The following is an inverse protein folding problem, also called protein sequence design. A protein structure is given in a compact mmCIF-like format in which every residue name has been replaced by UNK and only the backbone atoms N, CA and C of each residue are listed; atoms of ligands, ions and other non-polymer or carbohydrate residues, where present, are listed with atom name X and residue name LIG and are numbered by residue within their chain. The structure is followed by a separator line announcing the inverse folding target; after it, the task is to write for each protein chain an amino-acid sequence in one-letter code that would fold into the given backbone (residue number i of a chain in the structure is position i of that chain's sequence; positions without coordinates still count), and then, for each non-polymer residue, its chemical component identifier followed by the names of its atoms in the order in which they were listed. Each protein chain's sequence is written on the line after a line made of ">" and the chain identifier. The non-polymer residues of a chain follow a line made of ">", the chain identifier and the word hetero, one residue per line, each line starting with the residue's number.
data_IF_038060521664
#
_entry.id   IF_038060521664
#
_cell.length_a   1.000
_cell.length_b   1.000
_cell.length_c   1.000
_cell.angle_alpha   90.00
_cell.angle_beta   90.00
_cell.angle_gamma   90.00
#
_symmetry.space_group_name_H-M   'P 1'
#
loop_
_entity.id
_entity.type
_entity.pdbx_description
1 polymer ?
#
# COMPACT_ATOMS: atom_id res chain seq x y z
N UNK A 1 -0.52 -4.84 -20.38
CA UNK A 1 0.94 -5.41 -20.04
C UNK A 1 1.22 -6.80 -20.04
N UNK A 2 1.77 -7.43 -20.57
CA UNK A 2 1.94 -9.10 -20.52
C UNK A 2 2.57 -9.06 -18.48
N UNK A 3 1.60 -10.46 -18.17
CA UNK A 3 1.89 -10.67 -16.75
C UNK A 3 2.77 -11.62 -16.71
N UNK A 4 3.92 -11.15 -15.51
CA UNK A 4 5.13 -11.91 -15.68
C UNK A 4 4.88 -13.36 -15.23
N UNK A 5 4.01 -14.00 -15.45
CA UNK A 5 3.65 -15.14 -14.93
C UNK A 5 4.21 -16.45 -15.81
N UNK A 6 5.85 -16.32 -15.05
CA UNK A 6 6.48 -17.36 -15.87
C UNK A 6 8.01 -16.89 -16.43
N UNK A 7 8.13 -16.10 -15.79
CA UNK A 7 9.72 -15.03 -16.22
C UNK A 7 10.35 -15.80 -15.20
N UNK A 8 11.48 -16.08 -15.39
CA UNK A 8 12.43 -16.57 -14.86
C UNK A 8 13.92 -15.22 -14.76
N UNK A 9 13.88 -14.81 -13.70
CA UNK A 9 14.82 -14.20 -13.26
C UNK A 9 16.27 -15.00 -13.10
N UNK A 10 17.08 -13.82 -14.31
CA UNK A 10 18.66 -14.77 -14.30
C UNK A 10 19.54 -14.23 -13.53
N UNK A 11 20.61 -14.64 -12.77
CA UNK A 11 21.96 -14.11 -12.28
C UNK A 11 23.04 -13.26 -12.85
N UNK A 12 23.41 -12.28 -12.37
CA UNK A 12 24.61 -11.87 -12.79
C UNK A 12 25.54 -11.90 -12.18
N UNK A 13 26.97 -11.85 -12.85
CA UNK A 13 28.24 -12.14 -12.47
C UNK A 13 28.70 -11.19 -11.70
N UNK A 14 28.98 -11.09 -10.26
CA UNK A 14 30.04 -10.52 -9.51
C UNK A 14 29.36 -9.13 -8.57
N UNK A 15 29.97 -9.03 -7.93
CA UNK A 15 29.33 -8.27 -6.30
C UNK A 15 29.31 -6.75 -6.60
N UNK A 16 28.14 -6.09 -6.26
CA UNK A 16 28.53 -4.47 -5.69
C UNK A 16 28.44 -3.82 -4.61
N UNK A 17 28.34 -2.42 -4.73
CA UNK A 17 28.59 -1.53 -2.86
C UNK A 17 27.32 -0.37 -2.77
N UNK A 18 26.87 -0.36 -1.81
CA UNK A 18 26.31 0.90 -1.70
C UNK A 18 26.47 2.58 -0.97
N UNK A 19 25.40 2.91 -1.41
CA UNK A 19 25.81 4.88 -0.87
C UNK A 19 24.46 5.46 -0.59
N UNK A 20 24.82 6.21 0.60
CA UNK A 20 23.47 6.75 1.06
C UNK A 20 23.74 8.63 0.88
N UNK A 21 22.45 8.88 1.18
CA UNK A 21 22.98 10.65 1.21
C UNK A 21 21.67 10.80 1.95
N UNK A 22 21.90 12.64 2.71
CA UNK A 22 20.96 12.50 4.00
C UNK A 22 19.75 13.81 3.65
N UNK A 23 18.82 13.77 4.50
CA UNK A 23 17.42 14.91 3.89
C UNK A 23 17.53 15.98 4.68
N UNK A 24 16.59 17.18 4.68
CA UNK A 24 16.54 18.00 5.21
C UNK A 24 15.11 18.45 5.54
N UNK A 25 14.86 18.68 6.71
CA UNK A 25 13.52 19.41 7.47
C UNK A 25 13.19 20.60 7.57
N UNK A 26 11.24 21.51 7.25
CA UNK A 26 11.12 22.33 7.29
C UNK A 26 9.65 22.34 7.78
N UNK A 27 8.79 23.73 8.58
CA UNK A 27 7.67 23.23 9.35
C UNK A 27 6.67 24.56 8.38
N UNK A 28 5.23 24.20 8.54
CA UNK A 28 3.92 24.77 8.97
C UNK A 28 3.28 25.31 8.14
N UNK A 29 1.86 25.33 7.45
CA UNK A 29 0.75 25.02 8.30
C UNK A 29 -0.56 24.81 7.40
N UNK A 30 -1.65 24.53 7.46
CA UNK A 30 -2.54 23.76 8.66
C UNK A 30 -3.93 24.35 8.78
N UNK A 31 -5.02 22.67 8.74
CA UNK A 31 -6.30 23.20 8.62
C UNK A 31 -6.94 22.35 9.61
N UNK A 32 -7.65 22.76 10.67
CA UNK A 32 -8.74 22.12 11.73
C UNK A 32 -7.42 21.77 13.48
N UNK A 33 -7.65 21.89 13.78
CA UNK A 33 -6.91 21.71 15.41
C UNK A 33 -7.45 19.78 15.65
N UNK A 34 -6.27 18.92 15.25
CA UNK A 34 -5.70 17.99 15.43
C UNK A 34 -6.08 17.88 17.46
N UNK A 35 -6.70 17.02 17.90
CA UNK A 35 -7.10 17.10 19.79
C UNK A 35 -5.52 16.33 20.50
N UNK A 36 -4.86 16.94 20.86
CA UNK A 36 -3.40 17.08 21.33
C UNK A 36 -3.21 15.58 21.73
N UNK A 37 -4.41 14.95 22.32
CA UNK A 37 -4.74 13.58 22.81
C UNK A 37 -4.04 12.42 21.53
N UNK A 38 -4.25 12.80 20.05
CA UNK A 38 -4.05 11.85 18.88
C UNK A 38 -2.47 11.85 18.62
N UNK A 39 -1.71 13.12 18.70
CA UNK A 39 -0.09 13.35 18.69
C UNK A 39 0.29 12.85 20.12
N UNK A 40 0.11 12.23 20.61
CA UNK A 40 0.76 11.81 22.12
C UNK A 40 0.69 10.26 22.15
N UNK A 41 1.67 9.97 20.98
CA UNK A 41 2.36 8.41 20.28
C UNK A 41 2.84 7.37 21.63
N UNK A 42 2.08 6.54 21.46
CA UNK A 42 2.91 5.19 22.00
C UNK A 42 4.30 5.24 21.82
N UNK A 43 5.32 4.77 22.55
CA UNK A 43 6.99 4.87 22.92
C UNK A 43 7.12 3.21 23.47
N UNK A 44 7.91 2.71 22.40
CA UNK A 44 8.38 1.12 22.98
C UNK A 44 9.43 1.43 21.76
N UNK A 45 10.57 0.27 22.52
CA UNK A 45 11.87 -0.06 21.82
C UNK A 45 12.65 1.03 21.16
N UNK A 46 12.53 2.32 21.38
CA UNK A 46 12.80 3.49 20.66
C UNK A 46 11.58 3.79 19.34
N UNK A 47 10.75 3.29 19.00
CA UNK A 47 9.88 3.30 17.97
C UNK A 47 9.04 4.16 18.42
N UNK A 48 8.13 4.82 17.48
CA UNK A 48 6.63 5.63 17.92
C UNK A 48 5.59 4.89 17.39
N UNK A 49 4.79 4.58 17.79
CA UNK A 49 3.46 4.42 17.32
C UNK A 49 2.04 5.08 17.41
N UNK A 50 0.84 4.97 16.74
CA UNK A 50 -0.28 5.71 17.21
C UNK A 50 -1.31 4.96 18.00
N UNK A 51 -2.24 5.73 18.70
CA UNK A 51 -3.00 5.59 19.72
C UNK A 51 -4.03 5.71 19.60
N UNK A 52 -4.64 6.48 18.27
CA UNK A 52 -6.22 6.24 18.00
C UNK A 52 -6.75 4.73 17.60
N UNK A 53 -6.91 4.00 18.28
CA UNK A 53 -7.67 2.70 18.09
C UNK A 53 -6.30 1.74 18.28
N UNK A 54 -5.62 2.45 19.76
CA UNK A 54 -4.42 1.84 20.32
C UNK A 54 -4.47 0.06 19.89
N UNK A 55 -3.55 -0.41 19.42
CA UNK A 55 -3.44 -2.26 19.58
C UNK A 55 -4.59 -2.32 18.44
N UNK A 56 -5.01 -1.81 17.43
CA UNK A 56 -5.38 -2.42 16.03
C UNK A 56 -4.45 -2.23 15.03
N UNK A 57 -3.67 -1.69 14.75
CA UNK A 57 -2.30 -1.44 13.82
C UNK A 57 -1.05 -1.38 14.89
N UNK A 58 -0.24 -2.17 14.27
CA UNK A 58 1.34 -3.15 15.27
C UNK A 58 2.42 -2.45 14.36
N UNK A 59 2.50 -1.22 13.62
CA UNK A 59 3.68 -1.30 13.26
C UNK A 59 4.34 -0.17 13.40
N UNK A 60 5.30 1.01 13.28
CA UNK A 60 5.52 2.38 13.62
C UNK A 60 5.34 3.12 12.70
N UNK A 61 5.21 4.83 13.21
CA UNK A 61 4.35 5.39 12.67
C UNK A 61 6.16 6.62 12.22
N UNK A 62 7.17 6.94 12.87
CA UNK A 62 8.43 7.51 13.10
C UNK A 62 9.10 7.55 11.35
N UNK A 63 9.58 8.48 11.70
CA UNK A 63 10.28 9.25 10.34
C UNK A 63 11.33 7.75 9.22
N UNK A 64 11.80 6.79 10.34
CA UNK A 64 12.53 5.93 9.38
C UNK A 64 11.12 4.62 9.09
N UNK A 65 10.30 4.75 9.09
CA UNK A 65 9.16 4.41 8.29
C UNK A 65 8.66 4.51 7.65
N UNK A 66 8.37 5.97 7.65
CA UNK A 66 7.92 7.06 6.00
C UNK A 66 9.02 6.59 5.22
N UNK A 67 10.16 6.76 5.47
CA UNK A 67 11.47 6.51 4.65
C UNK A 67 11.14 5.65 3.92
N UNK A 68 10.58 4.23 4.68
CA UNK A 68 10.29 3.11 4.43
C UNK A 68 9.11 2.74 3.64
N UNK A 69 7.88 3.26 3.53
CA UNK A 69 6.56 3.65 3.37
C UNK A 69 7.12 4.46 1.69
N UNK A 70 7.94 5.48 1.63
CA UNK A 70 8.16 6.10 0.46
C UNK A 70 9.13 5.49 -0.32
N UNK A 71 10.13 4.84 -0.12
CA UNK A 71 10.89 3.23 -0.82
C UNK A 71 10.14 2.78 -0.93
N UNK A 72 8.92 1.81 -0.70
CA UNK A 72 8.11 1.15 -0.91
C UNK A 72 7.09 1.64 -1.95
N UNK A 73 6.61 3.03 -2.21
CA UNK A 73 5.82 3.47 -3.66
C UNK A 73 6.88 3.72 -4.35
N UNK A 74 8.21 4.14 -4.46
CA UNK A 74 9.20 3.82 -5.21
C UNK A 74 9.37 2.83 -6.40
N UNK A 75 9.35 1.87 -5.54
CA UNK A 75 9.22 -0.37 -5.85
C UNK A 75 8.21 0.02 -6.63
N UNK A 76 6.93 0.17 -6.41
CA UNK A 76 5.73 -0.01 -6.77
C UNK A 76 5.90 1.11 -8.29
N UNK A 77 5.99 1.65 -7.88
CA UNK A 77 6.50 3.15 -9.43
C UNK A 77 7.12 2.51 -10.38
N UNK A 78 8.30 2.07 -10.51
CA UNK A 78 9.56 1.05 -10.57
C UNK A 78 8.51 -0.09 -11.18
N UNK A 79 8.05 -0.80 -10.72
CA UNK A 79 7.13 -2.08 -10.86
C UNK A 79 6.27 -1.68 -11.99
N UNK A 80 5.27 -1.12 -12.12
CA UNK A 80 4.19 -0.38 -12.82
C UNK A 80 4.66 0.14 -14.09
N UNK A 81 6.12 0.80 -14.36
CA UNK A 81 6.99 1.21 -15.33
C UNK A 81 6.55 2.62 -15.31
N UNK A 82 6.53 4.08 -13.91
CA UNK A 82 6.08 4.88 -13.67
C UNK A 82 4.94 5.62 -14.19
N UNK A 83 3.71 4.33 -13.67
CA UNK A 83 2.50 4.50 -13.12
C UNK A 83 1.82 4.01 -11.32
N UNK A 84 0.89 4.49 -11.37
CA UNK A 84 0.20 4.79 -9.64
C UNK A 84 -0.44 3.45 -9.91
N UNK A 85 -1.02 2.90 -10.91
CA UNK A 85 -2.00 1.97 -10.55
C UNK A 85 -2.42 1.10 -12.52
N UNK A 86 -2.55 0.14 -12.03
CA UNK A 86 -3.15 -0.30 -13.79
C UNK A 86 -4.86 -0.51 -14.19
N UNK A 87 -5.63 -0.18 -13.17
CA UNK A 87 -6.79 0.03 -13.55
C UNK A 87 -7.26 1.54 -14.20
N UNK A 88 -8.24 1.55 -15.25
CA UNK A 88 -8.50 2.53 -16.26
C UNK A 88 -8.53 4.19 -15.60
N UNK A 89 -9.19 4.36 -14.07
CA UNK A 89 -8.65 5.51 -13.68
C UNK A 89 -7.49 6.05 -13.50
N UNK A 90 -6.22 5.59 -13.28
CA UNK A 90 -4.89 5.62 -14.00
C UNK A 90 -4.37 5.46 -15.01
N UNK A 91 -5.35 6.36 -15.95
CA UNK A 91 -5.07 6.70 -17.36
C UNK A 91 -5.38 8.70 -17.75
N UNK A 92 -4.38 9.11 -18.06
CA UNK A 92 -4.41 10.77 -18.34
C UNK A 92 -5.38 10.83 -18.59
N UNK A 93 -6.58 10.49 -19.04
CA UNK A 93 -7.72 10.60 -20.10
C UNK A 93 -9.19 10.54 -18.59
N UNK A 94 -8.71 9.78 -17.75
CA UNK A 94 -9.89 9.14 -16.75
C UNK A 94 -10.71 10.63 -16.47
N UNK A 95 -11.79 9.37 -15.81
CA UNK A 95 -13.32 10.48 -15.80
C UNK A 95 -13.58 10.40 -14.37
N UNK A 96 -12.39 9.90 -13.30
CA UNK A 96 -12.78 9.48 -12.20
C UNK A 96 -12.81 10.35 -11.02
N UNK A 97 -13.16 11.79 -11.22
CA UNK A 97 -14.08 12.94 -10.25
C UNK A 97 -14.01 12.72 -8.77
N UNK A 98 -13.55 10.70 -8.24
CA UNK A 98 -13.69 10.96 -7.00
C UNK A 98 -12.96 9.64 -6.67
N UNK A 99 -11.76 9.79 -6.10
CA UNK A 99 -11.26 8.54 -5.41
C UNK A 99 -10.95 8.80 -4.08
N UNK A 100 -10.53 7.14 -3.66
CA UNK A 100 -10.29 6.86 -1.82
C UNK A 100 -9.22 6.32 -2.12
N UNK A 101 -7.96 6.54 -1.13
CA UNK A 101 -6.88 6.04 -0.77
C UNK A 101 -6.81 5.24 0.13
N UNK A 102 -7.19 3.91 0.89
CA UNK A 102 -7.08 2.97 1.70
C UNK A 102 -6.04 2.51 2.39
N UNK A 103 -5.55 3.38 3.68
CA UNK A 103 -5.04 2.83 3.67
C UNK A 103 -3.07 3.84 3.48
N UNK A 104 -3.33 4.84 3.40
CA UNK A 104 -2.54 6.15 2.45
C UNK A 104 -1.15 6.20 3.00
N UNK A 105 -1.03 5.97 4.13
CA UNK A 105 0.33 5.91 5.40
C UNK A 105 0.86 7.74 5.12
N UNK A 106 2.22 7.47 3.99
CA UNK A 106 2.59 8.67 4.24
C UNK A 106 1.96 9.94 3.39
N UNK A 107 0.69 9.48 2.45
CA UNK A 107 -0.16 10.23 1.43
C UNK A 107 0.52 10.18 0.25
N UNK A 108 2.02 10.16 0.23
CA UNK A 108 2.63 9.94 -1.43
C UNK A 108 1.73 9.53 -2.72
N UNK A 109 1.26 8.16 -2.83
CA UNK A 109 0.12 8.00 -3.94
C UNK A 109 -0.77 8.94 -3.52
N UNK A 110 -1.52 9.51 -3.09
CA UNK A 110 -2.72 10.59 -2.90
C UNK A 110 -2.49 11.95 -3.62
N UNK A 111 -1.31 11.82 -3.53
CA UNK A 111 -0.59 13.48 -3.74
C UNK A 111 -0.02 13.11 -5.34
N UNK A 112 0.66 12.64 -5.61
CA UNK A 112 0.82 11.45 -7.01
C UNK A 112 0.02 11.70 -7.83
N UNK A 113 -1.07 11.10 -7.68
CA UNK A 113 -2.78 10.97 -8.32
C UNK A 113 -3.11 11.82 -8.31
N UNK A 114 -3.32 13.07 -7.13
CA UNK A 114 -4.13 14.24 -6.87
C UNK A 114 -3.10 15.07 -8.08
N UNK A 115 -1.87 15.13 -8.28
CA UNK A 115 -1.25 15.88 -9.06
C UNK A 115 -0.99 15.41 -10.48
N UNK A 116 -1.08 13.90 -10.98
CA UNK A 116 -1.68 13.91 -12.58
C UNK A 116 -3.13 14.14 -12.47
N UNK A 117 -4.27 13.89 -11.85
CA UNK A 117 -5.58 14.15 -11.77
C UNK A 117 -6.12 15.22 -11.14
N UNK A 118 -5.60 16.68 -11.29
CA UNK A 118 -6.20 17.36 -10.74
C UNK A 118 -7.70 18.28 -11.02
N UNK A 119 -8.48 17.19 -11.84
CA UNK A 119 -9.74 17.37 -11.91
C UNK A 119 -10.50 16.26 -11.05
N UNK A 120 -9.67 15.38 -10.38
CA UNK A 120 -10.46 14.14 -9.59
C UNK A 120 -10.38 14.86 -7.57
N UNK A 121 -11.35 14.87 -7.04
CA UNK A 121 -11.26 14.59 -5.75
C UNK A 121 -10.37 13.72 -5.27
N UNK A 122 -9.45 13.67 -4.40
CA UNK A 122 -9.28 12.70 -3.75
C UNK A 122 -9.05 12.36 -2.39
N UNK A 123 -9.23 11.63 -1.97
CA UNK A 123 -9.17 11.23 0.31
C UNK A 123 -8.49 10.25 0.12
N UNK A 124 -7.15 10.58 0.80
CA UNK A 124 -6.60 9.47 1.92
C UNK A 124 -6.93 9.13 2.68
N UNK A 125 -7.24 7.62 3.26
CA UNK A 125 -7.80 7.74 5.17
C UNK A 125 -6.25 6.98 5.36
N UNK A 126 -6.36 7.45 6.95
CA UNK A 126 -5.15 5.89 7.61
C UNK A 126 -5.43 6.86 8.83
N UNK A 127 -5.06 5.63 10.13
CA UNK A 127 -5.07 5.48 11.55
C UNK A 127 -4.36 6.80 12.09
N UNK A 128 -3.11 6.77 11.21
CA UNK A 128 -1.85 7.80 11.66
C UNK A 128 -1.91 8.91 10.77
N UNK A 129 -1.65 10.55 11.58
CA UNK A 129 -1.82 11.70 11.09
C UNK A 129 0.21 11.72 11.03
N UNK A 130 0.27 10.80 9.13
CA UNK A 130 1.33 10.69 9.12
C UNK A 130 1.91 12.09 7.92
N UNK A 131 0.53 12.62 7.23
CA UNK A 131 0.68 13.17 5.73
C UNK A 131 1.30 14.75 5.86
N UNK A 132 1.50 14.96 4.80
CA UNK A 132 2.28 16.17 4.94
C UNK A 132 0.86 17.11 5.00
N UNK A 133 1.52 18.63 5.25
CA UNK A 133 0.87 19.76 5.57
C UNK A 133 0.06 20.58 4.31
N UNK A 134 1.18 20.62 3.34
CA UNK A 134 1.20 21.14 2.39
C UNK A 134 0.60 20.26 1.23
N UNK A 135 -0.79 20.34 0.72
CA UNK A 135 -1.29 19.16 -0.21
C UNK A 135 -2.03 19.66 -1.50
N UNK A 136 -2.06 19.43 -2.47
CA UNK A 136 -2.51 19.85 -3.88
C UNK A 136 -4.09 20.12 -3.50
N UNK A 137 -5.30 21.06 -4.11
CA UNK A 137 -6.14 21.51 -3.92
C UNK A 137 -7.27 20.75 -3.53
N UNK A 138 -7.01 19.60 -4.42
CA UNK A 138 -8.03 18.31 -4.75
C UNK A 138 -7.45 17.14 -3.92
N UNK A 139 -6.99 17.20 -3.11
CA UNK A 139 -6.58 16.28 -2.27
C UNK A 139 -6.58 16.47 -0.43
N UNK A 140 -7.55 15.44 0.06
CA UNK A 140 -7.16 15.49 0.84
C UNK A 140 -6.91 14.23 2.82
N UNK A 141 -6.53 14.32 3.66
CA UNK A 141 -6.51 13.26 4.37
C UNK A 141 -7.54 13.61 5.57
N UNK A 142 -8.09 11.95 6.17
CA UNK A 142 -8.53 12.18 7.00
C UNK A 142 -8.29 11.11 7.92
N UNK A 143 -7.86 11.08 9.40
CA UNK A 143 -7.83 10.51 10.24
C UNK A 143 -9.05 8.93 10.24
N UNK A 144 -8.81 8.31 10.01
CA UNK A 144 -9.73 6.92 10.13
C UNK A 144 -9.99 6.33 10.31
N UNK A 145 -10.71 4.20 10.40
CA UNK A 145 -10.60 3.45 10.51
C UNK A 145 -11.43 2.77 9.53
N UNK A 146 -10.79 2.22 7.99
CA UNK A 146 -10.86 1.79 7.01
C UNK A 146 -12.19 0.48 7.36
N UNK A 147 -11.76 -0.16 8.80
CA UNK A 147 -12.37 -1.28 8.89
C UNK A 147 -13.92 -1.07 9.61
N UNK A 148 -14.32 0.57 10.13
CA UNK A 148 -15.46 1.07 10.59
C UNK A 148 -16.52 1.57 9.62
N UNK A 149 -17.58 1.94 10.10
CA UNK A 149 -18.59 2.57 8.96
C UNK A 149 -18.34 3.56 8.15
N UNK A 150 -18.02 3.28 6.91
CA UNK A 150 -17.97 4.56 5.96
C UNK A 150 -19.38 5.37 5.83
N UNK A 151 -18.91 6.72 6.58
CA UNK A 151 -20.32 7.71 6.03
C UNK A 151 -20.69 8.47 4.89
N UNK A 152 -19.82 8.38 3.69
CA UNK A 152 -19.96 9.05 2.66
C UNK A 152 -20.85 9.18 1.85
N UNK A 153 -21.19 10.46 1.90
CA UNK A 153 -22.55 10.82 1.32
C UNK A 153 -22.52 10.50 -0.35
N UNK A 154 -21.95 10.49 -0.22
CA UNK A 154 -21.24 10.24 -2.14
C UNK A 154 -20.74 9.09 -2.63
N UNK A 155 -20.39 8.20 -3.35
CA UNK A 155 -19.96 7.30 -4.11
C UNK A 155 -18.82 7.52 -4.33
N UNK A 156 -17.52 6.89 -4.38
CA UNK A 156 -16.41 7.01 -5.40
C UNK A 156 -16.27 6.74 -6.69
N UNK A 157 -15.61 6.89 -7.81
CA UNK A 157 -15.39 6.24 -9.28
C UNK A 157 -14.06 5.20 -9.19
N UNK A 158 -13.11 5.40 -8.00
CA UNK A 158 -12.06 4.81 -7.70
C UNK A 158 -11.88 4.63 -6.31
N UNK A 159 -11.56 3.33 -5.88
CA UNK A 159 -11.07 2.86 -4.40
C UNK A 159 -9.35 2.21 -4.99
N UNK A 160 -8.49 2.61 -4.21
CA UNK A 160 -7.16 2.50 -4.18
C UNK A 160 -7.11 1.77 -2.81
N UNK A 161 -6.43 0.89 -3.03
CA UNK A 161 -5.67 0.31 -1.65
C UNK A 161 -4.54 -0.81 -2.05
N UNK A 162 -3.25 -0.51 -0.62
CA UNK A 162 -1.89 -1.08 -1.28
C UNK A 162 -1.57 -1.34 0.34
N UNK A 163 -0.46 -2.75 0.28
CA UNK A 163 -0.24 -3.18 0.99
C UNK A 163 -0.79 -3.18 2.96
N UNK A 164 -1.96 -3.53 2.65
CA UNK A 164 -3.13 -3.23 4.00
C UNK A 164 -3.45 -5.32 4.19
N UNK A 165 -2.56 -6.22 3.26
CA UNK A 165 -2.97 -7.58 3.65
C UNK A 165 -2.66 -7.92 5.58
N UNK A 166 -1.61 -6.96 6.27
CA UNK A 166 -2.06 -7.41 7.59
C UNK A 166 -2.58 -6.28 8.36
N UNK A 167 -3.42 -5.76 7.50
CA UNK A 167 -4.34 -4.54 8.34
C UNK A 167 -5.99 -4.69 8.30
N UNK A 168 -6.01 -5.93 7.70
CA UNK A 168 -8.04 -5.99 7.37
C UNK A 168 -8.17 -7.61 8.23
N UNK A 169 -9.54 -7.20 8.98
CA UNK A 169 -9.60 -8.66 9.72
C UNK A 169 -10.34 -9.38 9.35
N UNK A 170 -11.19 -8.56 8.01
CA UNK A 170 -12.50 -9.29 7.60
C UNK A 170 -12.20 -8.79 5.80
N UNK A 171 -11.73 -9.24 5.13
CA UNK A 171 -11.42 -9.45 3.46
C UNK A 171 -12.53 -9.35 3.23
N UNK A 172 -13.76 -10.39 2.99
CA UNK A 172 -14.61 -10.17 2.06
C UNK A 172 -15.76 -9.16 2.68
N UNK A 173 -15.91 -8.37 4.00
CA UNK A 173 -16.28 -6.93 4.17
C UNK A 173 -15.70 -6.20 3.98
N UNK A 174 -14.49 -6.43 3.68
CA UNK A 174 -13.58 -5.00 3.32
C UNK A 174 -14.24 -4.64 1.79
N UNK A 175 -14.13 -5.99 0.71
CA UNK A 175 -14.34 -6.22 -0.56
C UNK A 175 -15.74 -5.45 -0.93
N UNK A 176 -16.73 -6.01 -0.33
CA UNK A 176 -18.10 -5.49 0.13
C UNK A 176 -18.35 -4.18 -0.06
N UNK A 177 -17.92 -3.77 1.19
CA UNK A 177 -17.92 -1.90 1.28
C UNK A 177 -17.00 -1.11 0.73
N UNK A 178 -16.14 -1.73 -0.54
CA UNK A 178 -15.53 -1.18 -1.63
C UNK A 178 -16.49 -1.21 -2.81
N UNK A 179 -17.48 -2.37 -3.03
CA UNK A 179 -18.48 -2.44 -3.87
C UNK A 179 -19.57 -1.79 -3.74
N UNK A 180 -20.14 -1.43 -2.12
CA UNK A 180 -21.11 -0.78 -2.46
C UNK A 180 -21.21 0.90 -2.15
N UNK A 181 -19.35 1.12 -2.01
CA UNK A 181 -19.45 2.26 -2.00
C UNK A 181 -18.80 2.81 -3.57
N UNK A 182 -18.67 2.15 -4.34
CA UNK A 182 -19.04 2.91 -5.77
C UNK A 182 -19.58 3.22 -6.75
N UNK A 183 -19.51 4.13 -7.90
CA UNK A 183 -20.73 4.19 -8.90
C UNK A 183 -20.98 2.55 -9.33
N UNK A 184 -21.78 3.19 -10.15
CA UNK A 184 -22.18 1.70 -11.41
C UNK A 184 -20.90 2.34 -12.04
N UNK A 185 -20.07 1.00 -12.41
CA UNK A 185 -18.93 1.40 -13.39
C UNK A 185 -17.60 2.10 -12.68
N UNK A 186 -17.75 2.21 -11.57
CA UNK A 186 -16.64 2.17 -10.85
C UNK A 186 -15.66 1.21 -10.81
N UNK A 187 -14.27 1.20 -10.46
CA UNK A 187 -13.33 0.60 -10.10
C UNK A 187 -12.25 0.66 -8.81
N UNK A 188 -12.29 -0.68 -8.06
CA UNK A 188 -11.28 -1.17 -7.14
C UNK A 188 -10.09 -1.91 -8.17
N UNK A 189 -8.75 -1.23 -7.22
CA UNK A 189 -7.66 -2.07 -7.01
C UNK A 189 -6.61 -1.96 -5.88
N UNK A 190 -6.55 -3.05 -5.69
CA UNK A 190 -5.62 -3.64 -4.62
C UNK A 190 -4.20 -4.21 -5.13
N UNK A 191 -3.16 -3.55 -4.90
CA UNK A 191 -2.11 -3.72 -4.53
C UNK A 191 -1.22 -4.54 -3.82
N UNK A 192 -0.86 -5.79 -3.59
CA UNK A 192 -0.87 -6.57 -2.63
C UNK A 192 0.68 -7.67 -2.93
N UNK A 193 1.60 -7.40 -1.99
CA UNK A 193 2.55 -8.63 -1.35
C UNK A 193 2.39 -9.61 -1.23
N UNK A 194 2.98 -10.77 -1.72
CA UNK A 194 3.07 -12.40 -1.12
C UNK A 194 4.64 -12.61 -0.30
N UNK A 195 4.18 -13.25 0.49
CA UNK A 195 5.64 -14.16 1.66
C UNK A 195 6.60 -14.39 0.69
N UNK A 196 8.30 -13.92 1.06
CA UNK A 196 8.63 -14.06 0.12
C UNK A 196 8.54 -15.71 -0.63
N UNK A 197 9.29 -15.80 -1.80
CA UNK A 197 9.66 -17.04 -2.30
C UNK A 197 10.72 -17.25 -3.11
N UNK A 198 11.25 -18.73 -3.54
CA UNK A 198 12.05 -18.85 -4.58
C UNK A 198 11.84 -19.71 -5.71
N UNK A 199 11.95 -19.52 -6.79
CA UNK A 199 11.52 -19.92 -7.94
C UNK A 199 12.31 -21.01 -8.55
N UNK A 200 13.32 -21.84 -7.91
CA UNK A 200 13.88 -22.94 -8.00
C UNK A 200 13.88 -23.42 -6.49
N UNK A 201 13.08 -22.96 -5.71
CA UNK A 201 12.84 -24.37 -4.40
C UNK A 201 13.81 -23.92 -3.59
N UNK A 202 14.75 -23.18 -3.15
CA UNK A 202 16.02 -22.94 -2.39
C UNK A 202 15.47 -22.15 -1.21
N UNK A 203 14.28 -21.17 -1.19
CA UNK A 203 14.46 -21.25 0.13
C UNK A 203 12.85 -22.16 0.88
N UNK A 204 13.36 -22.73 1.97
CA UNK A 204 12.98 -23.76 2.47
C UNK A 204 12.58 -23.47 3.69
N UNK A 205 12.16 -24.48 4.31
CA UNK A 205 11.10 -23.79 6.09
C UNK A 205 12.53 -23.65 6.98
N UNK A 206 13.74 -24.28 6.75
CA UNK A 206 15.14 -24.29 7.14
C UNK A 206 15.54 -22.86 7.39
N UNK A 207 15.41 -21.65 6.58
CA UNK A 207 15.99 -20.81 6.67
C UNK A 207 15.48 -19.11 7.76
N UNK A 208 16.16 -18.77 7.93
CA UNK A 208 15.52 -17.38 8.91
C UNK A 208 14.82 -16.89 8.06
N UNK A 209 14.70 -16.41 7.07
CA UNK A 209 13.83 -15.56 6.40
C UNK A 209 12.35 -16.63 6.40
N UNK A 210 12.04 -17.44 5.95
CA UNK A 210 10.85 -18.10 5.92
C UNK A 210 10.27 -17.97 7.36
N UNK A 211 11.07 -18.40 8.74
CA UNK A 211 11.04 -18.41 9.66
C UNK A 211 10.38 -17.02 10.12
N UNK A 212 10.82 -16.46 10.13
CA UNK A 212 10.68 -14.57 10.25
C UNK A 212 9.31 -14.66 10.01
N UNK A 213 9.09 -14.27 8.73
CA UNK A 213 7.80 -14.74 8.03
C UNK A 213 6.87 -15.18 8.48
N UNK A 214 6.74 -16.22 8.35
CA UNK A 214 5.79 -17.60 9.17
C UNK A 214 5.68 -16.97 10.85
N UNK A 215 6.67 -16.95 11.85
CA UNK A 215 6.02 -16.62 12.56
C UNK A 215 5.67 -14.97 12.36
N UNK A 216 5.87 -13.79 12.22
CA UNK A 216 4.85 -13.19 11.62
C UNK A 216 3.52 -13.25 11.20
N UNK A 217 3.63 -14.12 10.78
CA UNK A 217 2.18 -14.69 10.13
C UNK A 217 1.36 -15.44 11.31
N UNK A 218 2.07 -16.01 12.04
CA UNK A 218 1.50 -16.34 13.50
C UNK A 218 1.11 -15.48 14.27
N UNK A 219 1.64 -14.31 14.64
CA UNK A 219 1.80 -13.46 14.86
C UNK A 219 0.25 -12.62 14.30
N UNK A 220 -0.05 -12.02 13.58
CA UNK A 220 -0.80 -11.37 12.68
C UNK A 220 -1.95 -12.35 12.94
N UNK A 221 -2.02 -13.70 12.96
CA UNK A 221 -3.13 -14.65 13.15
C UNK A 221 -3.65 -13.97 14.24
N UNK A 222 -2.88 -14.41 15.55
CA UNK A 222 -3.29 -13.90 17.01
C UNK A 222 -3.64 -12.65 17.11
N UNK A 223 -3.64 -11.88 16.41
CA UNK A 223 -3.75 -10.64 16.54
C UNK A 223 -5.30 -10.02 15.47
N UNK A 224 -5.47 -11.75 15.30
CA UNK A 224 -7.22 -11.03 14.09
C UNK A 224 -7.00 -10.82 12.98
N UNK A 225 -5.68 -10.40 12.52
CA UNK A 225 -5.31 -9.50 10.87
C UNK A 225 -4.35 -10.59 10.09
N UNK A 226 -4.97 -11.44 10.11
CA UNK A 226 -4.17 -12.99 9.40
C UNK A 226 -3.89 -12.35 7.89
N UNK A 227 -2.70 -12.70 7.29
CA UNK A 227 -2.45 -12.56 6.09
C UNK A 227 -3.16 -13.44 5.35
N UNK A 228 -3.70 -13.23 4.61
CA UNK A 228 -4.72 -13.79 3.29
C UNK A 228 -3.48 -14.35 2.10
N UNK A 229 -3.90 -15.60 1.54
CA UNK A 229 -3.33 -15.78 0.28
C UNK A 229 -4.17 -15.12 -0.77
N UNK A 230 -3.34 -14.41 -1.61
CA UNK A 230 -4.05 -13.16 -1.99
C UNK A 230 -4.66 -13.56 -3.75
N UNK A 231 -4.39 -15.12 -3.81
CA UNK A 231 -5.29 -15.80 -4.89
C UNK A 231 -6.57 -15.77 -4.62
N UNK A 232 -7.00 -15.85 -3.34
CA UNK A 232 -8.55 -15.91 -2.81
C UNK A 232 -9.00 -14.14 -3.28
N UNK A 233 -8.61 -13.06 -2.90
CA UNK A 233 -8.93 -11.86 -3.40
C UNK A 233 -9.77 -11.93 -4.66
N UNK A 234 -9.34 -12.29 -6.04
CA UNK A 234 -10.05 -12.25 -7.10
C UNK A 234 -11.15 -12.97 -6.93
N UNK A 235 -11.65 -14.42 -6.43
CA UNK A 235 -13.07 -15.21 -6.65
C UNK A 235 -13.68 -14.10 -5.30
N UNK A 236 -12.89 -13.51 -4.11
CA UNK A 236 -13.90 -12.76 -3.38
C UNK A 236 -14.56 -11.13 -4.46
N UNK A 237 -13.78 -10.66 -4.93
CA UNK A 237 -13.72 -9.42 -5.71
C UNK A 237 -15.46 -10.22 -6.69
N UNK A 238 -15.09 -11.05 -7.63
CA UNK A 238 -16.42 -11.87 -8.31
C UNK A 238 -17.18 -12.06 -7.42
N UNK A 239 -17.12 -12.56 -6.22
CA UNK A 239 -18.49 -13.06 -5.52
C UNK A 239 -18.97 -11.12 -4.59
N UNK A 240 -18.73 -10.45 -4.81
CA UNK A 240 -19.43 -9.57 -4.27
C UNK A 240 -19.99 -8.35 -5.41
N UNK A 241 -19.76 -9.06 -6.85
CA UNK A 241 -20.61 -8.22 -7.60
C UNK A 241 -19.39 -7.68 -8.85
N UNK A 242 -18.59 -7.52 -8.47
CA UNK A 242 -17.61 -7.33 -9.75
C UNK A 242 -17.01 -7.68 -10.84
N UNK A 243 -16.91 -7.10 -12.24
CA UNK A 243 -17.12 -7.50 -13.44
C UNK A 243 -15.97 -7.10 -13.96
N UNK A 244 -15.08 -7.71 -14.62
CA UNK A 244 -13.94 -8.01 -15.34
C UNK A 244 -12.61 -7.86 -14.64
N UNK A 245 -12.89 -8.45 -13.60
CA UNK A 245 -11.60 -8.51 -12.42
C UNK A 245 -10.26 -9.71 -13.34
N UNK A 246 -9.31 -8.21 -13.21
CA UNK A 246 -7.83 -8.48 -13.52
C UNK A 246 -6.79 -9.06 -12.54
N UNK A 247 -6.05 -9.99 -12.78
CA UNK A 247 -4.49 -10.35 -11.78
C UNK A 247 -3.61 -10.41 -12.50
N UNK A 248 -2.71 -8.95 -12.49
CA UNK A 248 -1.55 -9.05 -12.25
C UNK A 248 -0.27 -9.47 -11.28
N UNK A 249 0.57 -10.47 -11.85
CA UNK A 249 1.60 -10.89 -11.34
C UNK A 249 2.96 -10.38 -11.56
N UNK A 250 3.70 -9.89 -10.42
CA UNK A 250 5.28 -8.92 -11.13
C UNK A 250 6.20 -10.23 -9.79
N UNK A 251 7.45 -9.78 -10.24
CA UNK A 251 8.41 -10.18 -9.35
C UNK A 251 9.54 -9.29 -8.96
N UNK A 252 9.57 -9.18 -7.07
CA UNK A 252 10.13 -8.37 -6.80
C UNK A 252 11.36 -9.16 -6.38
N UNK A 253 12.50 -8.89 -6.84
CA UNK A 253 13.96 -9.30 -6.15
C UNK A 253 14.38 -8.77 -4.63
N UNK A 254 14.87 -9.55 -3.78
CA UNK A 254 15.88 -9.01 -2.81
C UNK A 254 16.93 -8.84 -2.21
N UNK A 255 17.62 -8.49 -3.43
CA UNK A 255 18.84 -8.24 -3.29
C UNK A 255 19.29 -7.75 -5.20
N UNK A 256 20.41 -7.26 -4.85
CA UNK A 256 21.48 -6.64 -6.28
C UNK A 256 21.59 -8.24 -7.25
N UNK A 257 21.72 -9.11 -7.25
CA UNK A 257 21.50 -10.45 -7.83
C UNK A 257 21.28 -10.41 -9.65
N UNK A 258 19.89 -9.96 -9.71
CA UNK A 258 19.19 -9.89 -11.53
C UNK A 258 20.70 -9.52 -11.84
N UNK A 259 20.51 -9.90 -13.35
CA UNK A 259 21.55 -9.52 -14.70
C UNK A 259 20.58 -8.85 -15.36
N UNK A 260 19.04 -8.65 -15.36
CA UNK A 260 18.57 -8.28 -15.89
C UNK A 260 18.29 -6.48 -15.12
N UNK A 261 18.81 -4.98 -15.83
CA UNK A 261 18.59 -3.93 -14.89
C UNK A 261 17.78 -3.55 -13.94
N UNK A 262 16.06 -3.59 -14.43
CA UNK A 262 15.19 -3.58 -14.13
C UNK A 262 15.01 -4.40 -12.64
N UNK A 263 15.15 -5.29 -12.93
CA UNK A 263 15.02 -6.03 -11.82
C UNK A 263 16.35 -6.39 -10.79
N UNK A 264 17.34 -5.90 -11.32
CA UNK A 264 18.48 -5.11 -10.60
C UNK A 264 18.20 -3.89 -9.69
N UNK A 265 17.16 -2.90 -10.41
CA UNK A 265 16.93 -1.87 -9.79
C UNK A 265 16.15 -2.27 -8.85
N UNK A 266 15.36 -2.48 -9.14
CA UNK A 266 13.79 -2.79 -8.04
C UNK A 266 14.41 -4.01 -6.65
N UNK A 267 15.31 -4.70 -7.00
CA UNK A 267 15.99 -5.08 -5.71
C UNK A 267 17.31 -4.46 -4.66
N UNK A 268 17.58 -3.52 -5.34
CA UNK A 268 18.71 -3.07 -4.83
C UNK A 268 18.44 -2.03 -3.46
#
# INVERSE_FOLDING_TARGET
>A
METQRGIVIEPDDVSGQDSVIAETTITELSTTSLNSSILDYRRENGRTYHKFHDGQYHFPNDEAEKERLDLQHHIFYLTLNGKLGLAPPNDPNSKAERVLDLGTGTGIWALDFGDEHPEAEVIGIDLSPSQPQFVPTNVKFEIDDFEDEWTYSKPFHYIHSRMNNSSISNWEEYVRKSFDHLVPGGYVEFQEFTLPRSDDGTLTENHALYKSMHHLGEAAAKLNHAFIDLRTIKPMLEKAGFEGVHEYHYKWPSNDWPRDATYKELGS
#
